data_IF_829154911179
#
_entry.id   IF_829154911179
#
_cell.length_a   1.000
_cell.length_b   1.000
_cell.length_c   1.000
_cell.angle_alpha   90.00
_cell.angle_beta   90.00
_cell.angle_gamma   90.00
#
_symmetry.space_group_name_H-M   'P 1'
#
loop_
_entity.id
_entity.type
_entity.pdbx_description
1 polymer ?
#
# COMPACT_ATOMS: atom_id res chain seq x y z
N UNK A 1 10.62 12.86 -40.61
CA UNK A 1 10.74 12.00 -41.37
C UNK A 1 11.65 11.19 -39.95
N UNK A 2 10.68 10.17 -39.17
CA UNK A 2 11.33 9.57 -38.13
C UNK A 2 12.25 8.65 -38.44
N UNK A 3 13.26 8.89 -37.64
CA UNK A 3 14.93 7.73 -37.36
C UNK A 3 14.47 6.70 -37.94
N UNK A 4 14.99 5.55 -39.09
CA UNK A 4 14.70 4.79 -39.30
C UNK A 4 14.62 3.50 -38.16
N UNK A 5 15.89 3.32 -36.95
CA UNK A 5 15.36 2.76 -36.24
C UNK A 5 14.10 2.49 -35.49
N UNK A 6 13.97 3.93 -35.43
CA UNK A 6 12.90 4.04 -34.72
C UNK A 6 11.21 3.17 -35.70
N UNK A 7 11.19 4.05 -36.50
CA UNK A 7 10.39 3.33 -37.96
C UNK A 7 10.18 1.93 -37.56
N UNK A 8 11.39 0.94 -37.47
CA UNK A 8 11.11 -0.27 -37.80
C UNK A 8 10.37 -0.57 -36.52
N UNK A 9 11.36 -0.11 -35.23
CA UNK A 9 10.82 -0.38 -34.01
C UNK A 9 9.55 -0.44 -33.73
N UNK A 10 8.56 0.81 -34.08
CA UNK A 10 6.67 0.45 -33.80
C UNK A 10 6.89 -0.51 -35.15
N UNK A 11 7.10 -0.50 -36.19
CA UNK A 11 6.93 -1.80 -36.83
C UNK A 11 6.97 -2.99 -36.33
N UNK A 12 7.31 -3.18 -35.29
CA UNK A 12 7.78 -4.57 -34.64
C UNK A 12 6.61 -4.82 -33.74
N UNK A 13 6.84 -3.62 -32.96
CA UNK A 13 5.70 -3.58 -31.74
C UNK A 13 4.34 -3.21 -31.80
N UNK A 14 3.72 -2.63 -33.38
CA UNK A 14 2.62 -2.72 -33.47
C UNK A 14 2.07 -4.39 -34.26
N UNK A 15 3.15 -5.17 -34.71
CA UNK A 15 2.93 -6.51 -35.14
C UNK A 15 2.58 -7.43 -33.67
N UNK A 16 3.18 -6.95 -32.68
CA UNK A 16 3.17 -7.80 -31.20
C UNK A 16 1.56 -7.40 -30.66
N UNK A 17 0.91 -6.33 -30.71
CA UNK A 17 -0.47 -5.95 -30.14
C UNK A 17 -1.53 -6.31 -30.85
N UNK A 18 -2.87 -6.42 -30.37
CA UNK A 18 -3.73 -6.53 -31.44
C UNK A 18 -4.93 -5.89 -30.38
N UNK A 19 -5.70 -4.67 -31.46
CA UNK A 19 -7.12 -4.22 -30.72
C UNK A 19 -7.57 -5.31 -29.94
N UNK A 20 -8.74 -5.00 -28.64
CA UNK A 20 -9.41 -5.85 -28.39
C UNK A 20 -10.80 -5.54 -28.77
N UNK A 21 -11.83 -6.30 -29.03
CA UNK A 21 -13.19 -6.33 -29.69
C UNK A 21 -13.83 -5.06 -28.71
N UNK A 22 -14.03 -3.68 -29.81
CA UNK A 22 -14.43 -2.04 -29.51
C UNK A 22 -13.09 -1.45 -29.68
N UNK A 23 -12.34 -1.52 -29.19
CA UNK A 23 -11.26 -0.98 -29.64
C UNK A 23 -10.88 -0.32 -31.27
N UNK A 24 -10.27 0.53 -31.17
CA UNK A 24 -9.39 0.76 -32.72
C UNK A 24 -8.40 2.00 -32.61
N UNK A 25 -7.70 1.70 -32.12
CA UNK A 25 -6.45 2.37 -30.93
C UNK A 25 -5.62 2.37 -32.25
N UNK A 26 -5.41 0.81 -33.01
CA UNK A 26 -4.02 0.68 -34.02
C UNK A 26 -4.75 1.24 -35.42
N UNK A 27 -6.25 2.04 -35.49
CA UNK A 27 -6.17 2.46 -37.21
C UNK A 27 -5.54 3.35 -37.55
N UNK A 28 -4.91 3.87 -36.84
CA UNK A 28 -4.06 5.00 -37.29
C UNK A 28 -2.39 4.76 -37.45
N UNK A 29 -2.09 3.24 -37.34
CA UNK A 29 -1.14 2.62 -37.64
C UNK A 29 -0.65 2.15 -38.79
N UNK A 30 -0.83 3.08 -39.70
CA UNK A 30 -0.89 1.83 -41.05
C UNK A 30 0.00 2.11 -41.49
N UNK A 31 1.30 2.69 -41.34
CA UNK A 31 2.74 3.01 -41.89
C UNK A 31 2.57 4.05 -42.95
N UNK A 32 1.71 4.33 -43.43
CA UNK A 32 1.71 5.43 -44.61
C UNK A 32 2.42 6.76 -44.63
N UNK A 33 2.21 7.21 -43.24
CA UNK A 33 2.25 8.91 -42.91
C UNK A 33 3.48 8.53 -41.90
N UNK A 34 3.89 9.50 -41.53
CA UNK A 34 4.44 9.66 -40.22
C UNK A 34 4.30 8.79 -39.12
N UNK A 35 4.97 8.49 -38.54
CA UNK A 35 4.13 8.09 -37.06
C UNK A 35 4.35 8.49 -36.19
N UNK A 36 5.37 9.77 -36.40
CA UNK A 36 4.50 10.98 -35.18
C UNK A 36 3.08 11.50 -34.91
N UNK A 37 2.50 10.94 -35.74
CA UNK A 37 0.83 11.31 -36.32
C UNK A 37 0.20 9.98 -35.34
N UNK A 38 0.66 9.28 -34.95
CA UNK A 38 0.01 7.96 -34.62
C UNK A 38 -0.34 8.14 -33.41
N UNK A 39 -1.29 7.55 -33.06
CA UNK A 39 -2.21 7.59 -31.89
C UNK A 39 -1.42 7.15 -30.25
N UNK A 40 -0.72 7.45 -29.64
CA UNK A 40 -0.31 7.59 -28.44
C UNK A 40 1.54 7.34 -29.06
N UNK A 41 2.03 8.06 -30.17
CA UNK A 41 3.28 8.15 -30.28
C UNK A 41 3.51 9.88 -30.18
N UNK A 42 4.58 10.27 -29.74
CA UNK A 42 5.11 11.51 -29.71
C UNK A 42 6.32 11.89 -29.26
N UNK A 43 6.89 12.57 -30.49
CA UNK A 43 8.20 12.62 -30.92
C UNK A 43 8.98 14.11 -30.75
N UNK A 44 10.46 14.39 -30.42
CA UNK A 44 10.85 15.43 -30.42
C UNK A 44 11.94 15.01 -31.61
N UNK A 45 12.19 15.85 -32.54
CA UNK A 45 12.85 16.41 -33.64
C UNK A 45 12.50 14.55 -34.79
N UNK A 46 13.72 13.89 -34.79
CA UNK A 46 13.02 12.33 -35.62
C UNK A 46 13.42 11.37 -34.42
N UNK A 47 13.07 11.47 -33.21
CA UNK A 47 13.52 9.98 -32.52
C UNK A 47 11.97 10.88 -31.63
N UNK A 48 11.12 8.92 -31.00
CA UNK A 48 10.00 8.75 -30.49
C UNK A 48 10.69 8.95 -28.42
N UNK A 49 9.83 9.83 -28.21
CA UNK A 49 9.91 10.30 -26.54
C UNK A 49 9.32 9.27 -25.71
N UNK A 50 8.08 9.61 -26.33
CA UNK A 50 6.89 9.15 -25.55
C UNK A 50 5.84 8.02 -26.05
N UNK A 51 5.63 7.10 -25.52
CA UNK A 51 4.81 5.85 -26.68
C UNK A 51 3.82 5.45 -25.39
N UNK A 52 2.58 6.07 -25.59
CA UNK A 52 0.98 5.23 -24.84
C UNK A 52 0.30 4.17 -25.29
N UNK A 53 0.47 3.51 -25.62
CA UNK A 53 0.21 1.69 -26.04
C UNK A 53 -1.34 2.13 -25.64
N UNK A 54 -2.63 2.17 -26.27
CA UNK A 54 -3.78 1.72 -26.05
C UNK A 54 -4.61 3.36 -25.78
N UNK A 55 -5.88 3.19 -26.03
CA UNK A 55 -6.62 4.05 -25.79
C UNK A 55 -7.04 4.75 -23.88
N UNK A 56 -6.69 5.84 -23.46
CA UNK A 56 -6.67 6.22 -22.57
C UNK A 56 -8.13 6.37 -21.82
N UNK A 57 -8.97 6.47 -22.73
CA UNK A 57 -10.66 6.61 -22.29
C UNK A 57 -10.72 5.43 -21.07
N UNK A 58 -11.48 6.13 -19.87
CA UNK A 58 -12.25 5.47 -18.93
C UNK A 58 -13.29 4.59 -19.70
N UNK A 59 -12.80 2.75 -19.76
CA UNK A 59 -13.91 2.18 -20.18
C UNK A 59 -13.45 1.73 -21.55
N UNK A 60 -12.15 1.71 -22.05
CA UNK A 60 -11.73 1.55 -23.02
C UNK A 60 -11.30 -0.06 -22.82
N UNK A 61 -11.56 -1.24 -24.06
CA UNK A 61 -11.12 -1.99 -24.28
C UNK A 61 -9.42 -2.62 -23.92
N UNK A 62 -8.88 -1.84 -24.71
CA UNK A 62 -7.22 -1.68 -24.41
C UNK A 62 -6.83 -2.55 -25.18
N UNK A 63 -5.74 -3.36 -25.17
CA UNK A 63 -4.93 -4.25 -26.11
C UNK A 63 -4.60 -5.66 -25.59
N UNK A 64 -4.66 -6.35 -26.51
CA UNK A 64 -3.75 -7.85 -26.25
C UNK A 64 -2.67 -7.90 -26.89
N UNK A 65 -1.86 -9.21 -26.42
CA UNK A 65 -0.77 -8.91 -26.97
C UNK A 65 0.84 -9.08 -26.06
N UNK A 66 1.86 -9.04 -26.74
CA UNK A 66 3.34 -8.94 -26.18
C UNK A 66 3.80 -7.64 -25.72
N UNK A 67 5.05 -7.58 -24.98
CA UNK A 67 5.65 -6.45 -24.95
C UNK A 67 6.88 -6.92 -26.27
N UNK A 68 7.19 -6.25 -27.15
CA UNK A 68 8.26 -6.46 -27.79
C UNK A 68 9.29 -5.94 -27.98
N UNK A 69 10.48 -7.35 -27.51
CA UNK A 69 11.84 -6.67 -27.16
C UNK A 69 12.44 -5.19 -28.26
N UNK A 70 11.74 -4.78 -29.44
CA UNK A 70 12.01 -3.70 -30.21
C UNK A 70 11.93 -2.69 -29.57
N UNK A 71 11.17 -2.57 -28.28
CA UNK A 71 10.94 -1.25 -27.81
C UNK A 71 12.39 -0.71 -27.21
N UNK A 72 12.93 -1.79 -26.99
CA UNK A 72 14.72 -0.97 -26.31
C UNK A 72 15.28 -0.48 -27.41
N UNK A 73 14.82 -0.49 -28.64
CA UNK A 73 15.25 0.48 -29.66
C UNK A 73 15.39 1.84 -29.89
N UNK A 74 14.26 2.48 -29.15
CA UNK A 74 13.46 3.76 -29.33
C UNK A 74 14.30 4.38 -28.22
N UNK A 75 15.64 4.43 -28.38
CA UNK A 75 16.72 5.11 -27.41
C UNK A 75 16.24 6.21 -26.81
N UNK A 76 15.90 7.10 -27.20
CA UNK A 76 15.03 8.89 -26.87
C UNK A 76 13.98 8.43 -26.01
N UNK A 77 13.17 6.95 -25.56
CA UNK A 77 12.02 7.04 -24.85
C UNK A 77 12.11 7.83 -23.17
N UNK A 78 11.75 8.50 -23.12
CA UNK A 78 11.19 9.66 -21.69
C UNK A 78 10.38 8.79 -20.99
N UNK A 79 8.86 8.39 -21.95
CA UNK A 79 7.91 7.65 -21.05
C UNK A 79 7.24 6.27 -22.05
N UNK A 80 6.62 5.56 -20.95
CA UNK A 80 6.30 3.93 -21.40
C UNK A 80 5.22 4.08 -20.75
N UNK A 81 4.10 3.69 -21.57
CA UNK A 81 2.52 3.58 -20.71
C UNK A 81 2.24 2.73 -21.90
N UNK A 82 1.24 1.94 -20.66
CA UNK A 82 0.99 0.09 -21.82
C UNK A 82 -1.09 1.04 -20.87
N UNK A 83 -1.91 1.05 -21.90
CA UNK A 83 -3.09 1.03 -20.67
C UNK A 83 -3.61 -0.63 -20.19
N UNK A 84 -4.40 -0.49 -19.35
CA UNK A 84 -5.28 -1.89 -18.77
C UNK A 84 -5.99 -2.57 -19.89
N UNK A 85 -5.23 -3.99 -19.71
CA UNK A 85 -6.06 -5.03 -21.15
C UNK A 85 -5.30 -6.43 -20.69
N UNK A 86 -5.42 -6.84 -21.93
CA UNK A 86 -5.05 -8.42 -22.01
C UNK A 86 -3.68 -8.77 -22.42
N UNK A 87 -2.36 -7.66 -21.73
CA UNK A 87 -1.39 -7.92 -22.79
C UNK A 87 -0.49 -8.87 -21.54
N UNK A 88 -0.09 -10.05 -22.12
CA UNK A 88 0.91 -11.22 -21.34
C UNK A 88 2.03 -11.02 -21.41
N UNK A 89 2.99 -11.88 -21.13
CA UNK A 89 4.20 -12.55 -21.24
C UNK A 89 5.19 -11.75 -20.41
N UNK A 90 6.84 -11.34 -20.39
CA UNK A 90 7.58 -11.04 -19.27
C UNK A 90 7.73 -9.57 -19.97
N UNK A 91 8.50 -8.80 -19.35
CA UNK A 91 8.96 -7.88 -19.45
C UNK A 91 10.56 -7.97 -20.26
N UNK A 92 10.49 -7.66 -21.29
CA UNK A 92 11.71 -8.06 -22.37
C UNK A 92 13.14 -6.83 -21.36
N UNK A 93 13.88 -7.58 -21.29
CA UNK A 93 15.45 -6.98 -20.90
C UNK A 93 16.00 -6.40 -21.83
N UNK A 94 15.54 -6.05 -22.57
CA UNK A 94 15.75 -4.83 -23.65
C UNK A 94 15.28 -3.46 -23.16
N UNK A 95 14.39 -3.26 -22.20
CA UNK A 95 13.99 -1.74 -21.84
C UNK A 95 15.07 -1.32 -20.82
N UNK A 96 16.22 -2.38 -20.58
CA UNK A 96 17.55 -1.40 -19.96
C UNK A 96 18.07 -0.34 -20.96
N UNK A 97 17.90 -0.32 -22.44
CA UNK A 97 18.13 0.11 -22.83
C UNK A 97 17.79 1.64 -23.08
N UNK A 98 16.88 1.80 -22.76
CA UNK A 98 15.63 2.93 -22.49
C UNK A 98 16.37 4.07 -21.94
N UNK A 99 18.16 4.49 -21.73
CA UNK A 99 18.54 5.37 -20.47
C UNK A 99 17.94 6.23 -20.33
N UNK A 100 16.95 7.01 -20.91
CA UNK A 100 16.23 8.22 -20.93
C UNK A 100 15.22 8.31 -20.17
N UNK A 101 14.21 6.82 -19.91
CA UNK A 101 13.35 6.41 -19.35
C UNK A 101 13.10 6.92 -17.98
N UNK A 102 11.74 7.55 -17.52
CA UNK A 102 11.67 8.81 -16.68
C UNK A 102 10.28 8.20 -15.69
N UNK A 103 9.05 7.68 -16.76
CA UNK A 103 8.06 7.05 -16.63
C UNK A 103 7.92 5.76 -17.20
N UNK A 104 7.66 4.74 -16.80
CA UNK A 104 7.36 3.19 -16.56
C UNK A 104 6.06 2.64 -16.49
N UNK A 105 4.97 3.07 -17.19
CA UNK A 105 3.52 2.10 -16.28
C UNK A 105 3.40 1.01 -16.97
N UNK A 106 3.07 0.03 -16.30
CA UNK A 106 2.04 -0.82 -17.25
C UNK A 106 1.28 -1.90 -16.48
N UNK A 107 0.10 -1.03 -15.69
CA UNK A 107 -0.93 -1.76 -14.65
C UNK A 107 -1.98 -2.39 -15.21
N UNK A 108 -2.54 -3.59 -14.57
CA UNK A 108 -3.76 -4.17 -14.82
C UNK A 108 -3.72 -4.70 -16.48
N UNK A 109 -2.82 -5.60 -16.72
CA UNK A 109 -2.58 -6.56 -17.26
C UNK A 109 -2.33 -7.67 -16.80
N UNK A 110 -1.51 -8.96 -17.68
CA UNK A 110 -1.49 -10.15 -17.54
C UNK A 110 -0.21 -10.20 -17.71
N UNK A 111 0.69 -9.29 -17.05
CA UNK A 111 2.57 -9.57 -17.81
C UNK A 111 2.60 -10.41 -16.34
N UNK A 112 3.66 -11.49 -16.69
CA UNK A 112 4.19 -12.64 -15.91
C UNK A 112 5.42 -12.69 -16.40
N UNK A 113 6.89 -13.53 -14.91
CA UNK A 113 8.16 -13.53 -15.15
C UNK A 113 8.26 -12.92 -14.17
N UNK A 114 9.79 -12.49 -14.17
CA UNK A 114 10.41 -11.72 -13.04
C UNK A 114 10.68 -10.09 -13.40
N UNK A 115 10.44 -9.13 -12.46
CA UNK A 115 11.04 -7.87 -12.97
C UNK A 115 13.06 -7.69 -13.28
N UNK A 116 12.98 -7.63 -14.49
CA UNK A 116 14.47 -8.16 -14.66
C UNK A 116 15.67 -6.82 -14.19
N UNK A 117 16.56 -7.84 -13.54
CA UNK A 117 17.40 -6.85 -12.45
C UNK A 117 18.04 -5.56 -13.46
N UNK A 118 18.73 -5.63 -14.69
CA UNK A 118 18.73 -4.62 -15.73
C UNK A 118 17.75 -3.58 -15.84
N UNK A 119 16.84 -3.19 -15.17
CA UNK A 119 16.17 -2.07 -15.44
C UNK A 119 16.48 -1.48 -14.28
N UNK A 120 17.68 -1.99 -13.55
CA UNK A 120 18.31 -0.98 -12.29
C UNK A 120 19.45 -0.09 -12.98
N UNK A 121 19.34 -0.50 -14.14
CA UNK A 121 20.18 0.73 -15.27
C UNK A 121 19.86 2.15 -15.72
N UNK A 122 18.53 1.97 -15.37
CA UNK A 122 17.53 3.00 -15.75
C UNK A 122 17.70 4.32 -14.76
N UNK A 123 18.97 4.88 -14.65
CA UNK A 123 19.14 5.90 -13.98
C UNK A 123 18.03 7.03 -13.79
N UNK A 124 17.45 7.21 -14.42
CA UNK A 124 17.01 8.59 -14.97
C UNK A 124 15.03 8.14 -14.59
N UNK A 125 14.99 6.91 -13.94
CA UNK A 125 13.22 6.56 -14.02
C UNK A 125 12.91 7.21 -12.56
N UNK A 126 12.03 7.59 -12.54
CA UNK A 126 11.12 8.30 -11.81
C UNK A 126 10.02 7.76 -11.09
N UNK A 127 9.29 6.98 -11.92
CA UNK A 127 8.02 6.21 -11.96
C UNK A 127 7.89 4.76 -11.98
N UNK A 128 7.59 3.69 -11.36
CA UNK A 128 7.88 2.14 -12.13
C UNK A 128 6.79 1.78 -11.10
N UNK A 129 5.32 1.72 -12.33
CA UNK A 129 3.91 1.38 -11.96
C UNK A 129 3.84 -0.17 -12.52
N UNK A 130 3.62 -1.43 -12.23
CA UNK A 130 3.65 -2.63 -12.49
C UNK A 130 2.58 -3.38 -12.11
N UNK A 131 1.74 -2.29 -11.43
CA UNK A 131 0.81 -3.02 -10.65
C UNK A 131 -0.25 -3.70 -10.94
N UNK A 132 -1.12 -4.66 -10.36
CA UNK A 132 -2.12 -5.59 -10.85
C UNK A 132 -1.59 -6.14 -12.22
N UNK A 133 -0.52 -7.34 -11.75
CA UNK A 133 -0.08 -7.71 -13.08
C UNK A 133 -0.10 -8.96 -12.52
N UNK A 134 0.71 -10.35 -13.27
CA UNK A 134 1.04 -11.61 -12.81
C UNK A 134 2.37 -11.96 -12.60
N UNK A 135 3.32 -10.74 -12.23
CA UNK A 135 5.15 -10.72 -11.74
C UNK A 135 5.40 -11.34 -10.57
N UNK A 136 6.12 -12.41 -10.60
CA UNK A 136 6.69 -13.40 -10.24
C UNK A 136 7.91 -12.87 -9.13
N UNK A 137 8.71 -13.70 -8.77
CA UNK A 137 10.09 -13.34 -8.49
C UNK A 137 10.54 -12.54 -7.12
N UNK A 138 11.52 -11.80 -7.05
CA UNK A 138 12.00 -10.69 -5.89
C UNK A 138 12.31 -9.17 -6.66
N UNK A 139 11.70 -8.26 -6.00
CA UNK A 139 11.99 -6.91 -6.22
C UNK A 139 13.66 -7.34 -6.08
N UNK A 140 14.18 -6.96 -8.09
CA UNK A 140 15.80 -7.01 -7.81
C UNK A 140 16.25 -5.76 -7.05
N UNK A 141 17.79 -5.80 -6.17
CA UNK A 141 18.23 -5.30 -5.46
C UNK A 141 18.60 -3.85 -6.16
N UNK A 142 19.31 -3.94 -7.53
CA UNK A 142 19.49 -3.00 -8.65
C UNK A 142 18.11 -1.75 -8.63
N UNK A 143 17.44 -2.19 -8.31
CA UNK A 143 15.93 -1.22 -8.24
C UNK A 143 16.21 -0.37 -7.30
N UNK A 144 16.38 -0.77 -6.08
CA UNK A 144 16.28 0.04 -4.61
C UNK A 144 17.23 0.97 -4.59
N UNK A 145 18.45 0.84 -5.76
CA UNK A 145 19.62 1.93 -5.99
C UNK A 145 19.51 2.65 -6.99
N UNK A 146 18.04 3.16 -7.43
CA UNK A 146 17.91 3.68 -8.70
C UNK A 146 18.04 5.29 -8.01
N UNK A 147 18.94 5.85 -8.86
CA UNK A 147 18.67 7.28 -7.61
C UNK A 147 17.61 8.35 -7.55
N UNK A 148 17.07 8.32 -8.65
CA UNK A 148 16.02 9.26 -9.69
C UNK A 148 14.65 8.93 -8.81
N UNK A 149 14.30 7.93 -7.74
CA UNK A 149 13.00 6.98 -8.22
C UNK A 149 11.89 7.75 -7.13
N UNK A 150 10.68 7.92 -7.53
CA UNK A 150 9.86 8.85 -6.95
C UNK A 150 8.45 8.19 -6.21
N UNK A 151 8.10 6.98 -7.40
CA UNK A 151 7.06 6.25 -7.51
C UNK A 151 7.26 5.00 -7.35
N UNK A 152 7.38 3.74 -6.41
CA UNK A 152 7.70 2.80 -6.88
C UNK A 152 5.96 2.08 -6.42
N UNK A 153 5.45 1.41 -7.54
CA UNK A 153 4.07 0.87 -7.56
C UNK A 153 4.09 -0.40 -8.24
N UNK A 154 4.51 -1.62 -7.28
CA UNK A 154 3.62 -3.05 -7.57
C UNK A 154 2.98 -3.82 -6.89
N UNK A 155 2.06 -3.44 -6.18
CA UNK A 155 0.71 -3.84 -5.64
C UNK A 155 -0.25 -4.79 -6.64
N UNK A 156 -0.15 -5.97 -5.99
CA UNK A 156 -1.50 -6.94 -6.86
C UNK A 156 -0.79 -7.38 -7.44
N UNK A 157 0.37 -8.01 -6.98
CA UNK A 157 1.45 -9.16 -8.20
C UNK A 157 1.47 -10.25 -6.90
N UNK A 158 2.28 -11.29 -7.96
CA UNK A 158 3.05 -12.63 -7.06
C UNK A 158 4.44 -12.11 -6.41
N UNK A 159 5.23 -11.03 -6.35
CA UNK A 159 5.68 -10.87 -5.54
C UNK A 159 6.71 -11.35 -4.41
N UNK A 160 8.21 -12.52 -4.73
CA UNK A 160 8.21 -12.70 -3.40
C UNK A 160 9.42 -12.28 -2.71
N UNK A 161 10.28 -12.69 -1.97
CA UNK A 161 11.52 -12.74 -1.11
C UNK A 161 11.32 -11.40 -0.59
N UNK A 162 12.64 -10.75 -0.08
CA UNK A 162 12.91 -9.70 0.41
C UNK A 162 12.66 -8.13 -0.47
N UNK A 163 12.03 -7.37 0.37
CA UNK A 163 12.25 -6.07 0.29
C UNK A 163 13.34 -5.39 0.53
N UNK A 164 14.39 -5.14 -1.35
CA UNK A 164 15.43 -4.31 -0.76
C UNK A 164 15.50 -3.05 -0.54
N UNK A 165 16.71 -2.66 0.14
CA UNK A 165 16.59 -0.86 0.89
C UNK A 165 16.52 -0.24 -0.53
N UNK A 166 15.67 0.85 -0.57
CA UNK A 166 15.81 2.05 -1.41
C UNK A 166 15.98 3.49 -0.43
N UNK A 167 17.74 3.62 -1.51
CA UNK A 167 18.80 4.47 -1.45
C UNK A 167 17.77 6.34 -1.66
N UNK A 168 17.01 6.18 -2.67
CA UNK A 168 16.44 6.90 -3.24
C UNK A 168 15.72 8.07 -2.21
N UNK A 169 16.15 9.30 -1.91
CA UNK A 169 16.04 10.53 -1.46
C UNK A 169 14.78 11.54 -2.24
N UNK A 170 14.36 11.26 -3.32
CA UNK A 170 13.47 11.50 -3.66
C UNK A 170 12.00 10.59 -3.80
N UNK A 171 12.54 9.73 -3.05
CA UNK A 171 10.94 8.36 -2.89
C UNK A 171 10.16 9.01 -2.29
N UNK A 172 8.93 9.23 -2.45
CA UNK A 172 7.80 9.43 -1.63
C UNK A 172 6.33 8.36 -1.90
N UNK A 173 6.62 7.50 -2.80
CA UNK A 173 5.77 6.20 -2.72
C UNK A 173 6.48 4.99 -2.85
N UNK A 174 5.69 4.40 -1.46
CA UNK A 174 6.06 3.05 -2.03
C UNK A 174 4.66 2.20 -1.45
N UNK A 175 4.49 1.75 -2.74
CA UNK A 175 3.05 0.37 -2.96
C UNK A 175 3.47 -0.41 -3.29
N UNK A 176 3.75 -1.80 -2.49
CA UNK A 176 3.91 -3.26 -2.90
C UNK A 176 2.70 -4.07 -1.72
N UNK A 177 1.35 -3.84 -1.60
CA UNK A 177 0.97 -4.58 -1.14
C UNK A 177 0.28 -5.25 -2.09
N UNK A 178 -0.32 -6.21 -1.11
CA UNK A 178 -0.74 -7.97 -1.89
C UNK A 178 0.20 -8.67 -3.10
N UNK A 179 1.12 -8.96 -2.18
CA UNK A 179 2.44 -9.61 -2.37
C UNK A 179 2.72 -10.98 -1.59
N UNK A 180 3.80 -11.95 -1.83
CA UNK A 180 3.84 -13.03 -1.30
C UNK A 180 5.46 -12.36 -0.50
N UNK A 181 5.71 -10.79 -0.40
CA UNK A 181 6.99 -10.59 -0.04
C UNK A 181 7.04 -11.32 1.63
N UNK A 182 8.62 -11.35 1.77
CA UNK A 182 9.02 -11.81 3.31
C UNK A 182 10.15 -11.52 4.01
N UNK A 183 10.34 -11.63 5.24
CA UNK A 183 11.86 -11.09 5.82
C UNK A 183 11.04 -9.55 6.39
N UNK A 184 12.28 -8.97 6.92
CA UNK A 184 11.96 -7.64 7.47
C UNK A 184 12.12 -6.30 6.72
N UNK A 185 11.38 -5.79 7.42
CA UNK A 185 11.73 -4.04 6.17
C UNK A 185 13.25 -3.66 6.16
N UNK A 186 13.70 -3.42 5.36
CA UNK A 186 15.28 -2.53 5.64
C UNK A 186 14.81 -0.81 5.65
N UNK A 187 16.04 -0.26 5.15
CA UNK A 187 16.24 1.18 5.77
C UNK A 187 15.27 1.85 4.71
N UNK A 188 14.26 2.44 5.13
CA UNK A 188 13.73 3.34 3.75
C UNK A 188 13.75 4.96 3.85
N UNK A 189 14.17 5.55 2.62
CA UNK A 189 14.45 6.71 3.15
C UNK A 189 13.37 7.91 3.83
N UNK A 190 13.54 8.77 4.48
CA UNK A 190 12.85 9.50 5.35
C UNK A 190 12.06 10.33 4.30
N UNK A 191 12.15 10.27 3.01
CA UNK A 191 11.59 11.04 1.79
C UNK A 191 9.84 10.83 1.87
N UNK A 192 9.64 9.30 2.46
CA UNK A 192 8.30 8.63 2.27
C UNK A 192 7.22 9.32 2.57
N UNK A 193 6.15 9.49 1.89
CA UNK A 193 5.15 9.81 2.30
C UNK A 193 4.00 9.01 1.92
N UNK A 194 3.81 8.20 1.45
CA UNK A 194 3.23 6.94 0.81
C UNK A 194 4.02 5.48 1.14
N UNK A 195 3.62 4.96 2.13
CA UNK A 195 4.10 3.59 2.87
C UNK A 195 3.22 2.46 2.95
N UNK A 196 2.66 1.47 1.74
CA UNK A 196 2.13 0.46 1.71
C UNK A 196 2.56 -0.51 1.51
N UNK A 197 2.83 -1.89 2.37
CA UNK A 197 3.13 -3.24 2.72
C UNK A 197 2.08 -3.94 3.09
N UNK A 198 0.44 -4.01 2.81
CA UNK A 198 -0.23 -4.71 3.50
C UNK A 198 -0.35 -5.99 2.69
N UNK A 199 -0.75 -6.69 3.49
CA UNK A 199 -1.30 -8.34 2.70
C UNK A 199 0.10 -8.89 2.26
N UNK A 200 0.89 -9.32 2.89
CA UNK A 200 2.23 -10.23 2.83
C UNK A 200 2.40 -10.76 3.90
N UNK A 201 3.93 -11.32 3.89
CA UNK A 201 4.29 -12.31 4.73
C UNK A 201 5.59 -11.56 5.36
N UNK A 202 5.61 -10.46 5.33
CA UNK A 202 6.90 -9.58 6.14
C UNK A 202 6.83 -9.95 7.81
N UNK A 203 7.97 -9.64 8.29
CA UNK A 203 8.25 -10.46 9.56
C UNK A 203 8.91 -8.77 9.85
N UNK A 204 9.63 -9.36 11.73
CA UNK A 204 10.65 -8.58 12.55
C UNK A 204 10.23 -7.10 12.82
N UNK A 205 10.67 -6.22 13.62
CA UNK A 205 10.53 -5.26 14.10
C UNK A 205 10.10 -3.95 12.98
N UNK A 206 9.56 -2.79 13.41
CA UNK A 206 9.34 -1.92 12.85
C UNK A 206 9.97 -0.60 13.67
N UNK A 207 10.20 -0.90 14.74
CA UNK A 207 10.34 0.77 15.48
C UNK A 207 11.52 1.38 15.01
N UNK A 208 12.74 1.05 14.31
CA UNK A 208 13.87 1.85 13.91
C UNK A 208 13.85 1.87 12.50
N UNK A 209 12.72 1.76 11.87
CA UNK A 209 12.48 1.98 10.56
C UNK A 209 11.38 3.07 10.39
N UNK A 210 10.05 3.08 11.09
CA UNK A 210 9.25 4.33 11.24
C UNK A 210 9.63 5.11 12.08
N UNK A 211 10.45 5.14 13.23
CA UNK A 211 11.17 6.53 13.91
C UNK A 211 11.66 7.43 12.83
N UNK A 212 12.02 7.02 11.41
CA UNK A 212 13.14 8.16 10.74
C UNK A 212 11.79 8.69 9.78
N UNK A 213 10.46 8.15 9.52
CA UNK A 213 9.43 8.62 8.10
C UNK A 213 8.64 9.09 8.53
N UNK A 214 9.43 10.52 9.24
CA UNK A 214 8.23 11.73 9.69
C UNK A 214 7.51 12.34 8.75
N UNK A 215 7.38 12.42 7.31
CA UNK A 215 7.02 12.70 6.45
C UNK A 215 5.88 12.31 5.88
N UNK A 216 5.37 10.79 6.65
CA UNK A 216 4.19 9.79 5.96
C UNK A 216 2.60 10.05 6.27
N UNK A 217 2.12 10.35 5.26
CA UNK A 217 0.91 11.15 5.17
C UNK A 217 -0.38 9.75 4.79
N UNK A 218 0.47 8.74 4.51
CA UNK A 218 -0.60 7.23 4.54
C UNK A 218 0.46 6.05 5.32
N UNK A 219 0.08 5.33 5.66
CA UNK A 219 1.11 3.98 6.00
C UNK A 219 -0.33 2.93 6.33
N UNK A 220 0.05 2.08 5.68
CA UNK A 220 -1.06 0.23 5.90
C UNK A 220 0.38 -0.59 5.40
N UNK A 221 0.72 -1.17 7.15
CA UNK A 221 1.44 -2.72 7.19
C UNK A 221 0.65 -3.36 7.58
N UNK A 222 -0.60 -3.68 7.29
CA UNK A 222 -1.86 -4.77 8.07
C UNK A 222 -1.48 -6.23 7.00
N UNK A 223 -2.60 -7.01 7.87
CA UNK A 223 -2.36 -8.25 7.39
C UNK A 223 -0.74 -8.77 7.05
N UNK A 224 -0.13 -8.55 8.10
CA UNK A 224 1.82 -9.04 7.59
C UNK A 224 1.94 -10.05 9.07
N UNK A 225 3.13 -10.14 9.47
CA UNK A 225 3.57 -10.94 10.36
C UNK A 225 5.09 -9.80 11.64
N UNK A 226 4.32 -8.40 11.14
CA UNK A 226 5.35 -7.86 11.74
C UNK A 226 5.59 -7.78 13.86
N UNK A 227 6.34 -7.47 14.35
CA UNK A 227 6.44 -8.02 15.37
C UNK A 227 6.97 -6.79 16.59
N UNK A 228 6.98 -6.83 17.62
CA UNK A 228 7.51 -5.47 18.44
C UNK A 228 6.95 -4.37 18.96
N UNK A 229 7.49 -3.48 19.08
CA UNK A 229 6.93 -2.57 19.78
C UNK A 229 6.50 -1.55 18.50
N UNK A 230 5.45 -0.49 18.28
CA UNK A 230 5.38 0.77 17.69
C UNK A 230 6.01 1.90 17.99
N UNK A 231 6.73 2.58 17.61
CA UNK A 231 7.25 3.92 18.12
C UNK A 231 6.37 4.98 18.80
N UNK A 232 6.31 5.86 20.08
CA UNK A 232 5.73 7.13 20.06
C UNK A 232 5.53 7.66 19.23
N UNK A 233 6.51 8.24 18.37
CA UNK A 233 6.86 8.90 17.27
C UNK A 233 5.72 9.40 16.00
N UNK A 234 5.41 8.09 15.84
CA UNK A 234 4.33 7.31 14.88
C UNK A 234 3.03 8.39 14.79
N UNK A 235 2.68 8.39 15.73
CA UNK A 235 1.09 9.57 16.25
C UNK A 235 1.08 11.01 16.18
N UNK A 236 2.37 11.34 16.36
CA UNK A 236 2.93 12.62 15.77
C UNK A 236 2.82 12.70 14.46
N UNK A 237 3.07 12.16 13.57
CA UNK A 237 3.38 12.53 12.38
C UNK A 237 1.80 12.58 11.47
N UNK A 238 2.04 13.66 10.31
CA UNK A 238 0.71 13.86 9.80
C UNK A 238 -0.41 12.67 8.97
N UNK A 239 -0.24 11.53 9.64
CA UNK A 239 -1.41 10.69 9.14
C UNK A 239 -2.46 10.79 9.26
N UNK A 240 -2.93 10.45 7.89
CA UNK A 240 -4.63 10.25 7.85
C UNK A 240 -5.29 9.18 7.78
N UNK A 241 -4.37 7.68 8.12
CA UNK A 241 -5.14 6.44 8.38
C UNK A 241 -3.64 5.79 8.57
N UNK A 242 -4.20 4.93 9.99
CA UNK A 242 -2.92 4.25 10.44
C UNK A 242 -3.50 2.72 10.40
N UNK A 243 -2.99 1.87 9.76
CA UNK A 243 -3.30 0.74 9.52
C UNK A 243 -2.51 -0.45 9.66
N UNK A 244 -2.42 -1.00 11.14
CA UNK A 244 -1.54 -1.89 11.84
C UNK A 244 -1.53 -3.14 12.32
N UNK A 245 -3.79 -3.38 11.94
CA UNK A 245 -4.15 -4.37 12.12
C UNK A 245 -3.69 -5.99 11.46
N UNK A 246 -3.91 -7.21 12.23
CA UNK A 246 -3.62 -8.41 12.24
C UNK A 246 -1.87 -8.51 11.93
N UNK A 247 -1.40 -8.07 12.83
CA UNK A 247 0.06 -8.85 12.96
C UNK A 247 0.27 -9.26 14.37
N UNK A 248 1.70 -8.96 14.78
CA UNK A 248 2.02 -9.46 15.53
C UNK A 248 2.71 -8.23 17.02
N UNK A 249 2.51 -7.46 16.56
CA UNK A 249 3.02 -6.71 17.14
C UNK A 249 2.33 -6.30 18.98
N UNK A 250 3.52 -5.62 19.77
CA UNK A 250 3.08 -6.27 21.23
C UNK A 250 4.24 -4.96 22.13
N UNK A 251 4.03 -5.31 23.30
CA UNK A 251 3.80 -3.36 24.19
C UNK A 251 2.94 -2.90 24.59
N UNK A 252 2.96 -1.70 25.05
CA UNK A 252 2.09 -0.78 25.15
C UNK A 252 2.09 0.55 24.31
N UNK A 253 0.85 0.90 24.16
CA UNK A 253 0.48 1.84 23.09
C UNK A 253 0.78 3.30 23.46
N UNK A 254 1.81 4.44 23.56
CA UNK A 254 1.82 5.71 24.25
C UNK A 254 2.38 6.59 23.56
N UNK A 255 1.36 7.24 23.08
CA UNK A 255 1.74 8.23 22.37
C UNK A 255 1.99 9.38 23.01
N UNK A 256 3.03 9.96 22.39
CA UNK A 256 3.31 11.22 23.47
C UNK A 256 2.38 12.46 23.92
N UNK A 257 1.43 12.55 22.48
CA UNK A 257 0.57 13.59 22.85
C UNK A 257 -0.43 13.39 22.60
N UNK A 258 -2.16 14.15 22.34
CA UNK A 258 -2.95 13.92 21.83
C UNK A 258 -3.18 13.29 20.17
N UNK A 259 -3.74 12.24 19.67
CA UNK A 259 -3.34 11.81 18.18
C UNK A 259 -4.79 12.43 17.40
N UNK A 260 -4.34 13.27 16.82
CA UNK A 260 -4.93 14.09 15.64
C UNK A 260 -5.23 12.59 14.07
N UNK A 261 -4.57 11.49 13.97
CA UNK A 261 -5.17 10.71 12.65
C UNK A 261 -6.67 10.24 13.53
N UNK A 262 -7.50 10.40 12.37
CA UNK A 262 -8.38 10.28 12.56
C UNK A 262 -9.45 8.91 13.15
N UNK A 263 -8.40 8.35 12.02
CA UNK A 263 -8.64 6.66 11.99
C UNK A 263 -7.79 5.93 12.36
N UNK A 264 -7.37 4.80 13.12
CA UNK A 264 -6.60 4.26 13.89
C UNK A 264 -6.91 2.78 14.11
N UNK A 265 -6.30 1.68 13.43
CA UNK A 265 -6.42 0.77 13.53
C UNK A 265 -5.66 -0.18 13.92
N UNK A 266 -5.60 -0.64 14.75
CA UNK A 266 -4.34 -1.59 15.85
C UNK A 266 -4.79 -3.17 15.98
N UNK A 267 -6.11 -3.22 15.50
CA UNK A 267 -6.83 -4.64 15.81
C UNK A 267 -6.01 -5.63 15.47
N UNK A 268 -6.28 -6.94 15.81
CA UNK A 268 -5.76 -8.33 15.79
C UNK A 268 -4.10 -8.20 16.26
N UNK A 269 -3.69 -7.80 17.41
CA UNK A 269 -2.25 -7.50 17.38
C UNK A 269 -2.18 -8.12 18.66
N UNK A 270 -0.83 -7.94 19.60
CA UNK A 270 -0.68 -8.07 20.97
C UNK A 270 -0.08 -7.22 21.75
N UNK A 271 -0.75 -6.00 21.20
CA UNK A 271 -0.15 -5.13 22.15
C UNK A 271 -1.22 -5.26 23.58
N UNK A 272 -0.34 -4.67 24.55
CA UNK A 272 -0.48 -4.72 25.66
C UNK A 272 -0.44 -3.40 26.79
N UNK A 273 -0.51 -3.37 28.32
CA UNK A 273 -0.82 -2.41 28.86
C UNK A 273 -1.79 -1.68 28.81
N UNK A 274 -1.94 -0.75 29.66
CA UNK A 274 -3.07 0.25 29.73
C UNK A 274 -3.62 0.83 28.28
N UNK A 275 -4.66 1.30 28.07
CA UNK A 275 -5.46 1.99 26.85
C UNK A 275 -4.71 3.69 27.09
N UNK A 276 -3.67 4.35 26.93
CA UNK A 276 -3.87 5.67 27.03
C UNK A 276 -4.29 6.64 26.77
N UNK A 277 -4.80 7.38 27.23
CA UNK A 277 -6.43 8.83 27.36
C UNK A 277 -5.47 9.73 26.50
N UNK A 278 -4.44 9.58 25.52
CA UNK A 278 -4.10 10.03 24.37
C UNK A 278 -4.47 9.61 22.93
N UNK A 279 -5.38 8.76 23.22
CA UNK A 279 -6.17 7.93 21.79
C UNK A 279 -7.55 8.42 21.94
N UNK A 280 -7.97 8.99 22.95
CA UNK A 280 -9.60 9.88 23.23
C UNK A 280 -10.36 10.58 22.09
N UNK A 281 -9.10 11.60 20.92
CA UNK A 281 -9.24 11.81 20.45
C UNK A 281 -9.45 11.79 18.87
N UNK A 282 -9.53 10.29 18.91
CA UNK A 282 -9.26 9.37 17.36
C UNK A 282 -11.25 8.98 17.45
N UNK A 283 -11.36 9.52 16.18
CA UNK A 283 -12.68 9.44 15.91
C UNK A 283 -13.33 7.89 15.36
N UNK A 284 -12.28 6.90 14.75
CA UNK A 284 -12.52 6.04 14.47
C UNK A 284 -11.19 4.60 15.12
N UNK A 285 -11.64 4.24 16.54
CA UNK A 285 -10.71 3.37 17.23
C UNK A 285 -10.77 2.28 17.19
N UNK A 286 -9.96 1.59 16.50
CA UNK A 286 -9.85 -0.43 16.60
C UNK A 286 -9.07 -0.72 17.48
N UNK A 287 -9.21 -1.23 19.10
CA UNK A 287 -8.40 -1.77 19.61
C UNK A 287 -8.60 -3.13 20.07
N UNK A 288 -9.28 -3.66 19.31
CA UNK A 288 -9.89 -5.10 19.86
C UNK A 288 -8.98 -6.05 19.00
N UNK A 289 -9.43 -7.27 19.95
CA UNK A 289 -8.79 -8.81 19.94
C UNK A 289 -7.12 -8.10 19.90
N UNK A 290 -6.62 -7.24 21.26
CA UNK A 290 -5.15 -7.17 21.66
C UNK A 290 -5.00 -7.79 23.28
N UNK A 291 -4.28 -7.71 23.98
CA UNK A 291 -4.19 -7.79 25.24
C UNK A 291 -3.75 -6.62 26.26
N UNK A 292 -5.18 -5.44 26.33
CA UNK A 292 -4.94 -4.44 26.75
C UNK A 292 -5.46 -4.86 27.80
N UNK A 293 -5.05 -4.12 29.06
CA UNK A 293 -5.82 -4.37 30.75
C UNK A 293 -5.98 -3.36 31.56
N UNK A 294 -6.41 -3.25 32.68
CA UNK A 294 -6.59 -2.22 33.12
C UNK A 294 -8.16 -1.41 32.72
N UNK A 295 -8.26 -0.13 33.62
CA UNK A 295 -9.74 0.31 33.30
C UNK A 295 -9.48 1.30 32.26
N UNK A 296 -10.55 1.37 31.37
CA UNK A 296 -10.68 2.02 30.06
C UNK A 296 -10.70 3.68 30.30
N UNK A 297 -10.04 4.31 30.42
CA UNK A 297 -9.83 6.41 30.67
C UNK A 297 -11.06 6.96 30.60
N UNK A 298 -11.71 7.46 31.69
CA UNK A 298 -13.08 8.08 31.52
C UNK A 298 -13.22 9.68 30.32
N UNK A 299 -12.25 9.49 29.86
CA UNK A 299 -11.86 10.82 28.81
C UNK A 299 -12.58 9.77 27.58
N UNK A 300 -12.69 8.39 27.24
CA UNK A 300 -13.57 7.79 26.07
C UNK A 300 -14.82 8.02 26.45
N UNK A 301 -15.47 7.64 27.16
CA UNK A 301 -17.07 7.72 27.08
C UNK A 301 -17.07 9.37 27.45
N UNK A 302 -16.27 10.16 27.89
CA UNK A 302 -16.89 11.55 27.78
C UNK A 302 -16.79 11.91 26.40
N UNK A 303 -15.99 11.36 25.45
CA UNK A 303 -16.05 11.60 24.16
C UNK A 303 -17.08 10.55 23.04
N UNK A 304 -17.25 9.79 23.63
CA UNK A 304 -18.32 8.42 23.35
C UNK A 304 -19.51 9.28 23.16
N UNK A 305 -19.87 10.02 24.70
CA UNK A 305 -21.08 10.43 24.84
C UNK A 305 -21.43 12.09 23.58
N UNK A 306 -20.25 13.01 23.68
CA UNK A 306 -20.31 13.78 22.88
C UNK A 306 -20.08 13.79 21.53
N UNK A 307 -20.45 12.26 20.88
CA UNK A 307 -20.45 11.98 19.43
C UNK A 307 -19.52 12.42 19.07
N UNK A 308 -18.36 12.75 19.06
CA UNK A 308 -16.68 13.20 19.08
C UNK A 308 -16.00 11.87 18.18
N UNK A 309 -15.79 10.43 19.17
CA UNK A 309 -15.78 9.18 18.52
C UNK A 309 -17.12 8.68 18.15
N UNK A 310 -16.88 8.14 16.68
CA UNK A 310 -17.50 7.14 15.95
C UNK A 310 -17.90 5.83 16.00
N UNK A 311 -16.41 5.65 16.63
CA UNK A 311 -16.15 4.18 16.88
C UNK A 311 -15.58 3.52 17.85
N UNK A 312 -15.60 2.88 18.89
CA UNK A 312 -14.96 2.41 19.64
C UNK A 312 -14.60 1.25 19.91
N UNK A 313 -14.20 0.51 18.97
CA UNK A 313 -13.74 -1.17 19.25
C UNK A 313 -12.50 -1.82 20.58
N UNK A 314 -12.98 -2.30 21.37
CA UNK A 314 -12.20 -2.86 22.22
C UNK A 314 -12.59 -4.22 23.19
N UNK A 315 -13.68 -4.79 21.86
CA UNK A 315 -13.89 -6.44 22.29
C UNK A 315 -12.33 -7.32 22.07
N UNK A 316 -12.65 -8.45 22.75
CA UNK A 316 -11.49 -9.13 23.20
C UNK A 316 -10.41 -8.56 23.87
N UNK A 317 -10.20 -7.95 24.66
CA UNK A 317 -9.33 -7.60 25.66
C UNK A 317 -9.06 -8.13 27.13
N UNK A 318 -8.29 -7.97 28.00
CA UNK A 318 -8.87 -7.94 29.35
C UNK A 318 -9.22 -6.56 30.12
N UNK A 319 -9.35 -5.67 29.54
CA UNK A 319 -9.91 -4.85 30.30
C UNK A 319 -10.77 -5.07 31.44
N UNK A 320 -10.27 -4.23 32.84
CA UNK A 320 -11.87 -4.40 33.86
C UNK A 320 -12.52 -3.55 34.23
N UNK A 321 -12.58 -3.04 33.73
CA UNK A 321 -13.97 -2.12 33.75
C UNK A 321 -14.10 -0.44 32.64
N UNK A 322 -14.90 -0.02 32.72
CA UNK A 322 -15.01 1.01 32.02
C UNK A 322 -16.10 2.33 32.43
N UNK A 323 -16.21 3.50 33.13
CA UNK A 323 -17.10 4.27 34.18
C UNK A 323 -17.89 4.93 33.45
N UNK A 324 -19.04 4.10 32.78
CA UNK A 324 -19.85 4.29 31.80
C UNK A 324 -21.53 4.36 33.20
N UNK A 325 -22.42 5.04 32.93
CA UNK A 325 -23.67 4.52 33.33
C UNK A 325 -24.34 3.98 32.81
N UNK A 326 -24.87 2.77 33.12
CA UNK A 326 -25.97 1.68 32.95
C UNK A 326 -27.29 2.04 31.95
N UNK A 327 -27.87 2.97 32.53
CA UNK A 327 -28.58 3.93 32.01
C UNK A 327 -28.72 5.14 30.66
N UNK A 328 -27.01 5.44 30.47
CA UNK A 328 -26.98 6.35 29.25
C UNK A 328 -27.30 5.63 27.89
N UNK A 329 -27.83 6.66 26.94
CA UNK A 329 -27.61 5.99 25.48
C UNK A 329 -26.86 6.72 25.11
N UNK A 330 -26.11 5.41 24.28
CA UNK A 330 -24.93 5.50 23.70
C UNK A 330 -25.55 6.85 22.16
N UNK A 331 -24.94 7.69 21.39
CA UNK A 331 -25.29 8.65 20.17
C UNK A 331 -25.62 7.26 19.31
N UNK A 332 -26.75 7.42 18.45
CA UNK A 332 -27.00 6.44 17.13
C UNK A 332 -25.40 6.77 16.18
N UNK A 333 -25.03 7.90 16.06
CA UNK A 333 -23.32 8.32 15.12
C UNK A 333 -22.35 7.51 16.09
N UNK A 334 -22.31 6.84 16.93
CA UNK A 334 -21.30 6.28 17.80
C UNK A 334 -21.73 5.24 17.89
N UNK A 335 -20.55 4.06 17.82
CA UNK A 335 -20.71 2.86 17.95
C UNK A 335 -19.69 1.90 19.54
N UNK A 336 -20.05 1.50 19.83
CA UNK A 336 -19.14 0.74 20.56
C UNK A 336 -18.80 -0.43 20.86
N UNK A 337 -17.71 -1.30 21.09
CA UNK A 337 -18.12 -2.64 21.22
C UNK A 337 -17.49 -2.78 22.65
N UNK A 338 -17.76 -3.27 23.58
CA UNK A 338 -17.03 -3.69 24.63
C UNK A 338 -16.48 -5.60 24.80
N UNK A 339 -17.55 -6.46 24.33
CA UNK A 339 -17.59 -7.84 24.58
C UNK A 339 -16.40 -8.63 24.56
N UNK A 340 -16.70 -9.62 25.73
CA UNK A 340 -15.19 -10.43 25.71
C UNK A 340 -14.14 -9.68 26.29
N UNK A 341 -14.30 -9.13 27.68
CA UNK A 341 -13.36 -8.62 28.16
C UNK A 341 -13.43 -8.80 30.09
N UNK A 342 -12.35 -8.82 30.61
CA UNK A 342 -12.87 -9.17 31.89
C UNK A 342 -13.23 -8.28 33.17
N UNK A 343 -14.72 -8.20 32.94
CA UNK A 343 -15.70 -6.78 33.35
C UNK A 343 -16.86 -7.20 33.22
N UNK A 344 -17.71 -6.94 33.89
CA UNK A 344 -19.17 -7.37 33.77
C UNK A 344 -19.55 -5.85 32.49
N UNK A 345 -20.33 -6.04 31.37
CA UNK A 345 -20.54 -5.01 30.42
C UNK A 345 -21.28 -3.96 31.29
N UNK A 346 -21.18 -2.96 31.45
CA UNK A 346 -22.09 -1.51 32.09
C UNK A 346 -23.14 -1.17 31.18
N UNK A 347 -22.58 -1.69 30.39
CA UNK A 347 -24.09 -0.75 29.22
C UNK A 347 -23.59 -2.08 27.99
N UNK A 348 -25.24 -2.24 27.62
CA UNK A 348 -25.23 -3.60 26.37
C UNK A 348 -25.34 -3.08 25.22
N UNK A 349 -24.72 -3.01 24.55
CA UNK A 349 -24.58 -2.17 22.73
C UNK A 349 -24.08 -3.07 21.32
N UNK A 350 -24.35 -2.99 20.36
CA UNK A 350 -24.19 -3.98 19.53
C UNK A 350 -22.96 -4.11 19.21
N UNK A 351 -22.47 -5.46 18.97
CA UNK A 351 -21.28 -5.25 18.15
C UNK A 351 -21.55 -5.94 16.31
N UNK A 352 -20.14 -5.53 16.31
CA UNK A 352 -19.97 -6.51 14.66
C UNK A 352 -20.27 -7.81 15.34
N UNK A 353 -21.02 -9.05 13.99
CA UNK A 353 -21.13 -10.03 14.00
C UNK A 353 -19.55 -11.15 14.01
N UNK A 354 -18.63 -10.42 13.84
CA UNK A 354 -17.07 -10.99 13.84
C UNK A 354 -16.45 -11.42 15.32
N UNK A 355 -17.48 -9.86 16.39
CA UNK A 355 -17.06 -10.01 17.83
C UNK A 355 -17.72 -11.30 18.56
N UNK A 356 -17.85 -12.23 18.29
CA UNK A 356 -18.55 -13.28 18.69
C UNK A 356 -19.89 -13.09 19.77
N UNK A 357 -20.69 -13.94 20.28
CA UNK A 357 -21.38 -13.75 21.05
C UNK A 357 -21.04 -13.52 22.70
N UNK A 358 -20.49 -13.85 23.10
CA UNK A 358 -19.77 -13.94 24.33
C UNK A 358 -19.78 -12.60 25.11
N UNK A 359 -20.45 -12.68 25.99
CA UNK A 359 -20.86 -10.74 26.64
C UNK A 359 -19.21 -10.91 27.44
N UNK A 360 -19.09 -11.50 28.49
CA UNK A 360 -17.60 -11.42 29.62
C UNK A 360 -16.84 -12.69 29.37
N UNK A 361 -15.15 -12.31 29.44
CA UNK A 361 -14.03 -13.22 29.32
C UNK A 361 -14.42 -13.92 30.42
N UNK A 362 -14.19 -15.37 30.40
CA UNK A 362 -13.89 -16.75 31.67
C UNK A 362 -13.14 -16.14 32.59
N UNK A 363 -13.57 -15.99 33.71
CA UNK A 363 -12.74 -15.56 35.29
C UNK A 363 -11.06 -16.10 35.03
N UNK A 364 -10.79 -17.39 35.18
CA UNK A 364 -9.74 -17.99 35.16
C UNK A 364 -8.62 -17.29 33.83
N UNK A 365 -9.06 -16.94 32.92
CA UNK A 365 -8.56 -15.87 32.32
C UNK A 365 -7.92 -14.24 32.70
N UNK A 366 -8.95 -13.67 33.50
CA UNK A 366 -8.66 -12.74 34.08
C UNK A 366 -7.52 -12.36 35.43
N UNK A 367 -7.32 -13.61 35.61
CA UNK A 367 -6.99 -13.51 36.91
C UNK A 367 -5.39 -13.66 36.79
N UNK A 368 -4.36 -13.31 36.11
CA UNK A 368 -3.14 -13.01 35.43
C UNK A 368 -3.16 -11.56 34.79
N UNK A 369 -4.39 -11.37 34.77
CA UNK A 369 -4.12 -9.41 34.56
C UNK A 369 -4.98 -8.87 35.74
N UNK A 370 -5.34 -9.13 36.69
CA UNK A 370 -5.39 -8.31 37.89
C UNK A 370 -4.58 -7.46 38.29
N UNK A 371 -4.05 -6.29 38.09
CA UNK A 371 -2.51 -5.52 38.72
C UNK A 371 -1.43 -5.74 37.85
#
# INVERSE_FOLDING_TARGET
MLDPIDFLALQSIRKSFSDLPGSNYFASWDFTSDPCNFAGIYCEENKVIALNLGDPRAGSPGLSGRIDPAIGKLTALAELTIVPGRVIGSLPHTLSQLKNLRFLAISRNFISGEIPATLGQLRRLQTLDLSFNLIGGSIPFSIGTLPALSNVILCHNRISGSVPPFVSQTLTRLDIKHNDLSGAIPTLPPSLQYLSLSWNRLTGPVDRVLSRLNQLNYIDLSMNQFTGRIPSSLFSFPISNLQLQRNQFSGPVQPVDQVTIPTVDLSYNRFSGSVSPMLSTVQNLYLNNNRFTGQVPGCFVDRLLAASIQVLYLQHNYLTGIEINPTVEIPVSSSLCLQYNCMVLPVQTPCPLKAGKQKTRPTQQCIVWKG
#
